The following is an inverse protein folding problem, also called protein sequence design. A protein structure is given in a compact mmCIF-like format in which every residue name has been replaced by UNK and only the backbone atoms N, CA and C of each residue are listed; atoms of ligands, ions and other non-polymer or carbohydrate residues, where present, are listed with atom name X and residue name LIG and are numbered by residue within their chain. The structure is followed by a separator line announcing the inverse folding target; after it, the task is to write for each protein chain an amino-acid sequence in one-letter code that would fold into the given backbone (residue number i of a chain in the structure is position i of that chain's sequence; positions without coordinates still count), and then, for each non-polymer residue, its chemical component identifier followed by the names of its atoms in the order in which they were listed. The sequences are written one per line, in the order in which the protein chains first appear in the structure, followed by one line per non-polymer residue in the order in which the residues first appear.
data_IF_294788561672
#
_entry.id   IF_294788561672
#
_cell.length_a   1.000
_cell.length_b   1.000
_cell.length_c   1.000
_cell.angle_alpha   90.00
_cell.angle_beta   90.00
_cell.angle_gamma   90.00
#
_symmetry.space_group_name_H-M   'P 1'
#
loop_
_entity.id
_entity.type
_entity.pdbx_description
1 polymer ?
#
# COMPACT_ATOMS: atom_id res chain seq x y z
N UNK A 1 6.41 38.96 -5.94
CA UNK A 1 7.16 37.95 -5.28
C UNK A 1 7.35 36.64 -6.09
N UNK A 2 8.57 36.48 -6.55
CA UNK A 2 8.16 35.16 -8.02
C UNK A 2 8.46 34.62 -7.17
N UNK A 3 7.29 33.45 -7.51
CA UNK A 3 7.95 31.57 -7.48
C UNK A 3 9.11 31.57 -8.14
N UNK A 4 10.21 31.06 -7.70
CA UNK A 4 10.77 30.10 -7.98
C UNK A 4 10.55 28.45 -8.51
N UNK A 5 10.09 28.26 -9.63
CA UNK A 5 9.83 26.71 -10.04
C UNK A 5 11.00 26.22 -9.34
N UNK A 6 11.11 25.20 -9.06
CA UNK A 6 12.27 24.37 -8.70
C UNK A 6 12.22 23.29 -10.00
N UNK A 7 12.91 23.47 -10.50
CA UNK A 7 13.26 22.61 -11.47
C UNK A 7 12.65 21.18 -11.45
N UNK A 8 11.82 20.23 -11.47
CA UNK A 8 11.54 18.73 -11.17
C UNK A 8 12.89 17.93 -11.67
N UNK A 9 13.49 17.82 -10.61
CA UNK A 9 14.87 16.76 -12.03
C UNK A 9 14.37 15.49 -11.98
N UNK A 10 14.14 15.53 -13.49
CA UNK A 10 13.48 14.34 -14.09
C UNK A 10 14.24 13.14 -13.88
N UNK A 11 13.94 12.17 -13.33
CA UNK A 11 14.58 10.80 -13.74
C UNK A 11 15.93 10.58 -14.61
N UNK A 12 14.65 10.74 -15.96
CA UNK A 12 15.46 11.02 -18.13
C UNK A 12 16.73 11.66 -17.44
N UNK A 13 16.73 13.17 -16.63
CA UNK A 13 17.73 14.33 -16.54
C UNK A 13 18.72 13.58 -16.23
N UNK A 14 18.49 12.81 -14.79
CA UNK A 14 19.13 12.31 -13.66
C UNK A 14 19.96 11.23 -14.12
N UNK A 15 19.41 10.43 -15.41
CA UNK A 15 20.33 9.70 -15.92
C UNK A 15 21.67 10.44 -16.79
N UNK A 16 21.00 10.68 -17.73
CA UNK A 16 21.50 11.90 -18.64
C UNK A 16 23.39 12.54 -18.55
N UNK A 17 22.69 12.62 -16.46
CA UNK A 17 23.92 13.74 -16.02
C UNK A 17 24.65 12.96 -15.50
N UNK A 18 24.14 11.57 -14.55
CA UNK A 18 24.79 10.54 -14.41
C UNK A 18 26.11 9.71 -14.32
N UNK A 19 25.66 9.65 -16.09
CA UNK A 19 27.19 9.32 -16.83
C UNK A 19 28.04 10.39 -17.12
N UNK A 20 27.75 11.76 -16.69
CA UNK A 20 29.13 12.68 -17.25
C UNK A 20 30.22 12.70 -15.66
N UNK A 21 29.37 12.32 -14.27
CA UNK A 21 30.29 11.94 -13.29
C UNK A 21 31.04 11.00 -12.95
N UNK A 22 30.71 9.75 -14.41
CA UNK A 22 31.40 8.57 -13.95
C UNK A 22 32.98 8.46 -14.96
N UNK A 23 33.08 9.85 -15.24
CA UNK A 23 34.53 10.26 -16.30
C UNK A 23 35.60 10.04 -15.49
N UNK A 24 35.35 10.16 -13.79
CA UNK A 24 36.38 10.68 -13.37
C UNK A 24 37.19 9.32 -12.39
N UNK A 25 37.11 8.14 -12.67
CA UNK A 25 37.43 7.17 -11.97
C UNK A 25 38.08 5.95 -13.23
N UNK A 26 39.32 6.76 -13.57
CA UNK A 26 40.36 5.06 -14.45
C UNK A 26 40.24 3.53 -14.28
N UNK A 27 38.88 3.01 -14.59
CA UNK A 27 39.29 1.60 -15.04
C UNK A 27 39.74 1.58 -16.24
N UNK A 28 41.12 1.10 -16.24
CA UNK A 28 41.66 0.59 -17.22
C UNK A 28 40.77 -0.67 -17.83
N UNK A 29 40.22 -0.20 -19.35
CA UNK A 29 40.11 -1.69 -20.05
C UNK A 29 38.69 -1.93 -20.69
N UNK A 30 38.06 -0.57 -20.52
CA UNK A 30 36.61 -1.03 -21.10
C UNK A 30 36.54 0.63 -21.81
N UNK A 31 36.68 0.36 -23.36
CA UNK A 31 36.34 1.46 -24.27
C UNK A 31 35.02 2.29 -23.79
N UNK A 32 34.90 3.23 -23.51
CA UNK A 32 33.61 3.53 -23.38
C UNK A 32 33.19 3.34 -25.10
N UNK A 33 32.30 2.58 -25.00
CA UNK A 33 31.30 2.49 -26.02
C UNK A 33 30.68 4.05 -25.86
N UNK A 34 30.80 5.28 -26.84
CA UNK A 34 30.45 6.63 -26.67
C UNK A 34 28.74 5.69 -27.03
N UNK A 35 27.67 5.92 -26.25
CA UNK A 35 26.55 5.54 -26.59
C UNK A 35 26.23 6.96 -28.13
N UNK A 36 25.90 6.49 -29.07
CA UNK A 36 25.89 6.69 -29.96
C UNK A 36 24.86 7.90 -29.90
N UNK A 37 25.00 8.62 -29.86
CA UNK A 37 23.93 9.82 -29.63
C UNK A 37 22.76 10.06 -30.44
N UNK A 38 22.15 8.70 -31.46
CA UNK A 38 21.17 8.51 -31.61
C UNK A 38 20.31 9.31 -31.52
N UNK A 39 19.28 10.05 -32.01
CA UNK A 39 18.46 11.26 -31.09
C UNK A 39 16.94 10.22 -31.41
N UNK A 40 16.36 10.38 -30.10
CA UNK A 40 15.84 8.96 -30.33
C UNK A 40 14.26 9.54 -31.12
N UNK A 41 13.80 7.94 -31.24
CA UNK A 41 12.47 7.90 -32.30
C UNK A 41 11.63 9.08 -32.61
N UNK A 42 11.03 9.49 -33.32
CA UNK A 42 10.47 10.82 -33.11
C UNK A 42 8.69 10.45 -32.35
N UNK A 43 8.31 8.88 -32.10
CA UNK A 43 7.46 8.51 -31.44
C UNK A 43 7.86 8.55 -29.92
N UNK A 44 9.32 8.52 -29.86
CA UNK A 44 9.55 8.18 -27.78
C UNK A 44 9.59 10.20 -27.79
N UNK A 45 10.46 10.96 -28.50
CA UNK A 45 10.41 12.37 -28.51
C UNK A 45 9.57 13.05 -28.49
N UNK A 46 8.32 12.35 -28.67
CA UNK A 46 6.97 13.66 -28.36
C UNK A 46 6.30 13.01 -27.08
N UNK A 47 6.91 12.19 -26.54
CA UNK A 47 6.18 11.12 -25.14
C UNK A 47 6.26 12.78 -23.83
N UNK A 48 5.33 13.63 -23.85
CA UNK A 48 5.29 14.60 -22.74
C UNK A 48 5.20 13.28 -21.41
N UNK A 49 5.66 13.93 -20.18
CA UNK A 49 5.14 13.76 -18.62
C UNK A 49 3.81 13.70 -18.22
N UNK A 50 3.10 12.62 -17.61
CA UNK A 50 1.99 12.99 -17.20
C UNK A 50 2.02 12.67 -15.49
N UNK A 51 3.30 13.13 -15.23
CA UNK A 51 3.22 12.91 -13.83
C UNK A 51 2.29 13.55 -12.79
N UNK A 52 2.21 14.97 -13.24
CA UNK A 52 1.67 15.85 -12.28
C UNK A 52 0.00 16.25 -12.70
N UNK A 53 -0.24 15.51 -13.54
CA UNK A 53 -1.85 15.36 -13.88
C UNK A 53 -2.87 14.59 -12.96
N UNK A 54 -2.47 13.93 -12.05
CA UNK A 54 -3.35 13.31 -11.05
C UNK A 54 -2.52 13.54 -9.65
N UNK A 55 -4.04 14.11 -9.14
CA UNK A 55 -3.90 13.98 -7.36
C UNK A 55 -3.61 12.69 -6.88
N UNK A 56 -2.58 11.78 -5.63
CA UNK A 56 -2.68 10.63 -5.46
C UNK A 56 -3.92 10.65 -4.40
N UNK A 57 -4.38 9.47 -3.79
CA UNK A 57 -5.50 9.32 -2.91
C UNK A 57 -4.60 9.65 -1.71
N UNK A 58 -5.05 10.80 -0.34
CA UNK A 58 -4.53 10.78 0.38
C UNK A 58 -4.66 10.31 1.45
N UNK A 59 -4.19 10.23 2.47
CA UNK A 59 -4.46 9.44 4.02
C UNK A 59 -5.68 10.31 4.60
N UNK A 60 -5.85 11.48 4.74
CA UNK A 60 -6.91 11.93 5.23
C UNK A 60 -8.22 11.68 4.14
N UNK A 61 -8.19 11.60 2.76
CA UNK A 61 -9.44 10.95 2.28
C UNK A 61 -9.34 9.48 2.66
N UNK A 62 -9.10 8.73 2.45
CA UNK A 62 -9.01 7.18 2.77
C UNK A 62 -9.66 7.00 4.57
N UNK A 63 -9.11 7.87 5.54
CA UNK A 63 -9.65 8.09 6.65
C UNK A 63 -10.90 8.50 6.78
N UNK A 64 -11.80 9.78 6.09
CA UNK A 64 -12.94 9.73 5.39
C UNK A 64 -13.73 8.43 4.94
N UNK A 65 -12.60 7.71 3.99
CA UNK A 65 -13.58 6.46 3.74
C UNK A 65 -14.10 5.81 4.40
N UNK A 66 -13.25 5.29 5.34
CA UNK A 66 -13.15 4.54 6.82
C UNK A 66 -14.51 4.97 7.81
N UNK A 67 -14.18 5.84 7.88
CA UNK A 67 -15.87 6.85 8.89
C UNK A 67 -16.94 7.04 8.05
N UNK A 68 -16.68 6.60 6.76
CA UNK A 68 -18.35 6.82 6.12
C UNK A 68 -18.47 5.29 6.14
N UNK A 69 -17.46 3.91 6.15
CA UNK A 69 -17.99 2.49 6.37
C UNK A 69 -18.36 2.68 7.22
N UNK A 70 -17.85 3.04 8.94
CA UNK A 70 -18.44 2.95 10.00
C UNK A 70 -19.54 3.40 9.90
N UNK A 71 -20.30 4.66 9.62
CA UNK A 71 -21.74 5.30 9.75
C UNK A 71 -22.34 3.70 8.95
N UNK A 72 -21.98 3.53 7.92
CA UNK A 72 -22.80 2.46 6.57
C UNK A 72 -22.83 1.48 7.63
N UNK A 73 -21.56 1.10 8.45
CA UNK A 73 -22.15 -0.62 9.33
C UNK A 73 -23.11 0.16 10.35
N UNK A 74 -23.23 0.73 11.18
CA UNK A 74 -23.72 1.20 12.33
C UNK A 74 -25.59 1.16 11.45
N UNK A 75 -25.67 2.02 10.59
CA UNK A 75 -27.22 1.83 9.81
C UNK A 75 -27.43 0.18 9.64
N UNK A 76 -26.33 -0.61 9.00
CA UNK A 76 -27.00 -2.15 8.78
C UNK A 76 -26.61 -3.18 9.68
N UNK A 77 -26.38 -2.55 11.10
CA UNK A 77 -26.44 -3.37 12.03
C UNK A 77 -25.07 -4.02 11.97
N UNK A 78 -24.30 -3.71 11.34
CA UNK A 78 -22.36 -4.84 11.66
C UNK A 78 -21.78 -4.25 12.24
N UNK A 79 -21.25 -5.48 13.12
CA UNK A 79 -20.00 -4.62 14.03
C UNK A 79 -18.09 -4.57 13.56
N UNK A 80 -18.59 -4.61 12.69
CA UNK A 80 -17.12 -4.59 11.82
C UNK A 80 -17.09 -5.26 10.50
N UNK A 81 -16.07 -5.03 9.81
CA UNK A 81 -15.74 -5.32 8.42
C UNK A 81 -14.39 -5.84 8.07
N UNK A 82 -14.34 -7.25 7.42
CA UNK A 82 -12.98 -7.74 7.06
C UNK A 82 -12.88 -7.18 6.23
N UNK A 83 -11.57 -7.40 5.68
CA UNK A 83 -11.24 -6.78 4.31
C UNK A 83 -10.31 -7.64 3.87
N UNK A 84 -9.69 -8.78 2.71
CA UNK A 84 -8.79 -9.78 2.49
C UNK A 84 -8.12 -9.57 1.28
N UNK A 85 -7.15 -8.94 0.98
CA UNK A 85 -6.65 -8.43 -0.38
C UNK A 85 -7.47 -7.70 -1.32
N UNK A 86 -7.29 -7.51 -2.49
CA UNK A 86 -8.16 -6.99 -3.65
C UNK A 86 -8.49 -5.52 -3.59
N UNK A 87 -9.10 -5.11 -4.25
CA UNK A 87 -9.64 -3.23 -4.54
C UNK A 87 -9.94 -2.33 -3.16
N UNK A 88 -10.75 -3.45 -2.54
CA UNK A 88 -11.51 -2.66 -1.33
C UNK A 88 -10.06 -2.23 -0.57
N UNK A 89 -9.48 -3.78 -0.06
CA UNK A 89 -8.36 -2.87 0.73
C UNK A 89 -7.98 -2.05 0.76
N UNK A 90 -7.27 -1.97 -0.78
CA UNK A 90 -6.69 -0.62 -0.88
C UNK A 90 -7.29 0.50 -1.07
N UNK A 91 -8.86 0.82 -1.14
CA UNK A 91 -9.31 1.63 -1.28
C UNK A 91 -9.72 2.22 -0.06
N UNK A 92 -9.63 1.64 1.46
CA UNK A 92 -9.55 1.85 2.56
C UNK A 92 -8.74 1.87 3.06
N UNK A 93 -7.28 1.13 2.93
CA UNK A 93 -6.30 0.79 3.72
C UNK A 93 -4.74 1.39 3.09
N UNK A 94 -4.90 1.49 2.10
CA UNK A 94 -3.96 1.74 1.16
C UNK A 94 -3.20 0.81 0.97
N UNK A 95 -3.54 -1.17 1.83
CA UNK A 95 -2.48 -2.18 1.73
C UNK A 95 -3.05 -2.55 0.17
N UNK A 96 -1.83 -2.84 -0.43
CA UNK A 96 -1.85 -3.91 -1.25
C UNK A 96 -0.93 -4.83 -1.28
N UNK A 97 -1.91 -5.85 -1.50
CA UNK A 97 -1.13 -7.73 -0.72
C UNK A 97 -1.53 -8.23 -1.98
N UNK A 98 -0.60 -8.92 -2.52
CA UNK A 98 -0.58 -9.52 -3.78
C UNK A 98 -1.76 -11.22 -3.50
N UNK A 99 -2.25 -11.49 -2.19
CA UNK A 99 -3.15 -12.65 -2.15
C UNK A 99 -2.30 -13.73 -1.94
N UNK A 100 -2.72 -14.84 -1.83
CA UNK A 100 -2.39 -16.08 -1.86
C UNK A 100 -2.87 -16.86 -1.04
N UNK A 101 -2.62 -18.41 -0.91
CA UNK A 101 -3.60 -18.93 0.02
C UNK A 101 -3.59 -18.83 1.92
N UNK A 102 -2.55 -18.11 2.17
CA UNK A 102 -2.37 -17.46 3.64
C UNK A 102 -2.89 -16.30 4.17
N UNK A 103 -3.79 -16.70 4.97
CA UNK A 103 -4.90 -15.36 5.36
C UNK A 103 -4.00 -14.06 5.69
N UNK A 104 -3.93 -13.14 5.11
CA UNK A 104 -3.69 -11.68 5.43
C UNK A 104 -5.55 -10.75 5.35
N UNK A 105 -5.50 -10.63 7.02
CA UNK A 105 -6.97 -9.75 6.83
C UNK A 105 -7.00 -8.25 7.79
N UNK A 106 -7.27 -7.19 6.95
CA UNK A 106 -7.90 -6.19 7.85
C UNK A 106 -9.00 -6.05 7.99
N UNK A 107 -9.81 -6.06 9.78
CA UNK A 107 -10.72 -6.11 10.46
C UNK A 107 -10.80 -4.94 10.96
N UNK A 108 -12.03 -3.77 10.24
CA UNK A 108 -12.29 -2.56 10.75
C UNK A 108 -13.38 -2.62 11.37
N UNK A 109 -13.40 -2.46 13.03
CA UNK A 109 -14.89 -2.33 14.17
C UNK A 109 -15.44 -1.07 13.42
N UNK A 110 -16.47 -1.29 13.87
CA UNK A 110 -17.46 -0.01 13.98
C UNK A 110 -17.03 0.86 15.07
N UNK A 111 -16.12 0.76 16.16
CA UNK A 111 -15.68 1.03 17.26
C UNK A 111 -14.70 0.31 17.55
N UNK A 112 -13.60 1.63 18.14
CA UNK A 112 -12.10 1.49 18.79
C UNK A 112 -11.55 1.11 17.37
N UNK A 113 -9.96 0.92 17.54
CA UNK A 113 -8.92 1.14 16.06
C UNK A 113 -9.08 -0.53 15.43
N UNK A 114 -8.53 -0.26 13.88
CA UNK A 114 -8.62 -1.64 13.39
C UNK A 114 -7.50 -2.67 14.07
N UNK A 115 -7.02 -3.60 12.96
CA UNK A 115 -6.46 -4.85 13.29
C UNK A 115 -5.98 -5.11 11.81
N UNK A 116 -4.95 -5.97 12.25
CA UNK A 116 -4.36 -6.87 11.05
C UNK A 116 -3.82 -8.37 11.73
N UNK A 117 -4.66 -9.34 10.76
CA UNK A 117 -4.06 -10.31 11.08
C UNK A 117 -2.76 -10.72 9.70
N UNK A 118 -2.19 -11.62 10.04
CA UNK A 118 -0.92 -11.70 8.87
C UNK A 118 -0.02 -13.07 9.37
N UNK A 119 0.79 -13.90 8.60
CA UNK A 119 1.92 -14.62 8.52
C UNK A 119 2.99 -13.82 9.70
N UNK A 120 3.44 -14.31 10.65
CA UNK A 120 4.58 -14.18 11.45
C UNK A 120 5.73 -13.80 10.27
N UNK A 121 6.02 -14.32 9.25
CA UNK A 121 7.43 -13.53 8.95
C UNK A 121 6.90 -12.42 7.71
N UNK A 122 5.70 -11.69 7.71
CA UNK A 122 5.13 -10.56 6.96
C UNK A 122 4.96 -9.47 7.92
N UNK A 123 5.45 -9.71 9.00
CA UNK A 123 5.50 -8.51 10.19
C UNK A 123 5.12 -7.54 9.74
N UNK A 124 6.84 -7.20 9.21
CA UNK A 124 7.20 -6.42 9.30
C UNK A 124 6.89 -5.55 7.84
N UNK A 125 6.87 -6.35 6.94
CA UNK A 125 5.61 -5.96 5.61
C UNK A 125 4.68 -5.31 5.97
N UNK A 126 3.53 -5.64 7.06
CA UNK A 126 2.59 -5.56 7.10
C UNK A 126 2.47 -4.63 7.64
N UNK A 127 3.29 -3.87 8.96
CA UNK A 127 3.58 -2.88 9.69
C UNK A 127 4.26 -1.53 8.54
N UNK A 128 4.79 -1.81 7.54
CA UNK A 128 5.60 -0.81 6.59
C UNK A 128 4.24 -0.35 5.76
N UNK A 129 3.06 -1.36 5.35
CA UNK A 129 2.00 -0.70 4.41
C UNK A 129 0.93 0.05 5.31
N UNK A 130 0.67 -0.55 5.90
CA UNK A 130 0.31 0.23 7.50
C UNK A 130 0.45 1.60 7.79
N UNK A 131 1.64 1.88 8.11
CA UNK A 131 2.58 3.28 8.21
C UNK A 131 1.72 4.19 6.92
N UNK A 132 2.00 3.82 5.76
CA UNK A 132 1.58 4.53 4.34
C UNK A 132 -0.24 4.56 4.16
N UNK A 133 -0.86 3.94 5.20
CA UNK A 133 -2.47 4.21 5.31
C UNK A 133 -2.74 4.77 6.63
N UNK A 134 -4.15 5.22 6.39
CA UNK A 134 -5.15 5.63 7.36
C UNK A 134 -5.16 4.92 8.77
N UNK A 135 -4.46 3.61 8.99
CA UNK A 135 -5.07 2.49 9.87
C UNK A 135 -3.51 2.64 10.45
N UNK A 136 -2.43 3.70 10.37
CA UNK A 136 -0.81 2.69 10.66
C UNK A 136 -0.77 2.55 12.69
N UNK A 137 -1.58 3.09 13.46
CA UNK A 137 -1.98 2.83 14.69
C UNK A 137 -2.39 1.54 14.95
N UNK A 138 -2.96 0.38 13.69
CA UNK A 138 -3.80 -0.87 13.83
C UNK A 138 -2.54 -2.01 14.98
N UNK A 139 -3.30 -2.62 15.90
CA UNK A 139 -2.42 -3.82 16.41
C UNK A 139 -2.58 -4.82 15.08
N UNK A 140 -0.76 -5.30 15.14
CA UNK A 140 -0.85 -6.77 14.50
C UNK A 140 -0.94 -7.60 14.96
N UNK A 141 -1.74 -8.32 14.62
CA UNK A 141 -1.50 -9.87 14.86
C UNK A 141 -0.98 -11.20 14.02
N UNK A 142 -0.30 -11.82 14.81
CA UNK A 142 0.57 -12.72 13.50
C UNK A 142 0.23 -14.16 14.29
N UNK A 143 0.28 -14.86 13.14
CA UNK A 143 -0.11 -16.24 13.34
C UNK A 143 1.25 -16.93 12.56
N UNK A 144 1.68 -18.21 13.36
CA UNK A 144 2.87 -19.30 12.46
C UNK A 144 2.42 -20.24 11.20
N UNK A 145 2.66 -20.65 10.95
CA UNK A 145 2.37 -21.35 9.82
C UNK A 145 1.51 -22.83 9.99
N UNK A 146 1.83 -23.40 11.59
CA UNK A 146 0.84 -24.34 12.12
C UNK A 146 0.13 -24.09 13.20
N UNK A 147 -0.39 -22.27 13.19
CA UNK A 147 -1.56 -22.26 13.95
C UNK A 147 -2.71 -21.62 13.08
N UNK A 148 -3.59 -21.59 13.51
CA UNK A 148 -5.30 -21.20 13.06
C UNK A 148 -4.91 -19.85 12.75
N UNK A 149 -5.13 -18.73 12.08
CA UNK A 149 -5.01 -17.62 11.23
C UNK A 149 -6.28 -16.68 12.42
N UNK A 150 -7.58 -17.70 11.87
CA UNK A 150 -8.47 -17.59 12.36
C UNK A 150 -8.75 -17.41 13.88
N UNK A 151 -8.09 -17.67 15.01
CA UNK A 151 -7.88 -17.60 15.67
C UNK A 151 -7.54 -16.21 16.57
N UNK A 152 -6.52 -15.43 15.75
CA UNK A 152 -6.04 -14.24 15.64
C UNK A 152 -6.87 -13.51 15.61
N UNK A 153 -7.66 -13.44 14.99
CA UNK A 153 -9.22 -13.02 14.29
C UNK A 153 -10.09 -13.26 15.28
N UNK A 154 -10.18 -14.47 15.84
CA UNK A 154 -11.39 -14.16 16.55
C UNK A 154 -11.12 -13.57 17.85
N UNK A 155 -9.70 -13.14 18.13
CA UNK A 155 -8.42 -12.65 19.64
C UNK A 155 -8.59 -11.26 19.48
N UNK A 156 -8.88 -10.51 18.10
CA UNK A 156 -8.63 -9.62 17.66
C UNK A 156 -9.75 -9.10 17.94
N UNK A 157 -11.05 -9.38 17.26
CA UNK A 157 -12.45 -8.95 17.73
C UNK A 157 -12.90 -9.10 19.39
N UNK A 158 -12.37 -10.02 19.98
CA UNK A 158 -12.50 -10.40 21.59
C UNK A 158 -11.94 -8.81 22.03
N UNK A 159 -10.08 -8.68 21.82
CA UNK A 159 -9.67 -7.52 22.21
C UNK A 159 -10.48 -6.15 22.24
N UNK A 160 -11.40 -6.21 21.47
CA UNK A 160 -12.21 -4.96 20.97
C UNK A 160 -13.76 -4.82 21.63
N UNK A 161 -14.26 -5.97 22.69
CA UNK A 161 -15.08 -6.42 23.24
C UNK A 161 -16.32 -7.15 22.34
N UNK A 162 -16.07 -7.36 21.04
CA UNK A 162 -16.59 -7.78 19.74
C UNK A 162 -17.17 -9.68 19.89
N UNK A 163 -17.73 -9.78 21.21
CA UNK A 163 -18.04 -11.58 21.35
C UNK A 163 -19.56 -11.95 20.66
N UNK A 164 -20.41 -10.81 20.13
CA UNK A 164 -21.55 -11.44 19.38
C UNK A 164 -21.98 -10.33 18.13
N UNK A 165 -22.42 -10.78 17.22
CA UNK A 165 -23.19 -9.77 15.87
C UNK A 165 -22.28 -10.41 14.92
N UNK A 166 -23.11 -9.37 14.08
CA UNK A 166 -22.54 -9.51 12.40
C UNK A 166 -20.92 -8.77 11.61
N UNK A 167 -20.15 -9.92 11.14
CA UNK A 167 -18.95 -8.81 10.67
C UNK A 167 -19.35 -9.17 9.09
N UNK A 168 -19.35 -8.08 8.62
CA UNK A 168 -19.27 -7.46 7.03
C UNK A 168 -18.43 -8.63 6.42
N UNK A 169 -18.17 -9.53 5.75
CA UNK A 169 -17.03 -9.67 4.91
C UNK A 169 -16.80 -9.04 3.49
N UNK A 170 -15.97 -8.71 2.79
CA UNK A 170 -15.08 -8.09 1.63
C UNK A 170 -16.02 -9.08 0.51
N UNK A 171 -16.75 -8.89 -0.87
CA UNK A 171 -17.23 -9.61 -1.83
C UNK A 171 -16.48 -10.79 -2.27
N UNK A 172 -15.54 -10.34 -2.55
CA UNK A 172 -14.22 -11.58 -3.29
C UNK A 172 -13.96 -11.85 -2.22
N UNK A 173 -13.82 -12.21 -0.83
CA UNK A 173 -13.16 -12.78 0.30
C UNK A 173 -13.02 -14.36 0.12
N UNK A 174 -12.49 -14.80 0.00
CA UNK A 174 -11.91 -16.64 -0.47
C UNK A 174 -11.62 -16.97 1.34
N UNK A 175 -11.76 -18.12 1.56
CA UNK A 175 -11.27 -18.93 2.01
C UNK A 175 -9.76 -18.70 1.90
N UNK A 176 -9.29 -19.10 2.92
CA UNK A 176 -7.65 -18.83 3.26
C UNK A 176 -6.89 -20.14 4.26
N UNK A 177 -6.07 -20.29 4.49
CA UNK A 177 -5.06 -21.18 5.55
C UNK A 177 -4.71 -20.22 6.13
#
# INVERSE_FOLDING_TARGET
MMELLTPLISRRHFLETSTVAAAGLTLAGCEPTEASGEALPPSIARLESWADRARPITTNERAARVENAKQLMRGEGLSGLALCGGTSMVYFTNISWGGGERLFTVVIPIQGDAFVVCPAFEEDRAREQLALGPLGGSQVYTWEEHESPYERVAQGLGDRGIKTGRIGAEETMQFRF
#
